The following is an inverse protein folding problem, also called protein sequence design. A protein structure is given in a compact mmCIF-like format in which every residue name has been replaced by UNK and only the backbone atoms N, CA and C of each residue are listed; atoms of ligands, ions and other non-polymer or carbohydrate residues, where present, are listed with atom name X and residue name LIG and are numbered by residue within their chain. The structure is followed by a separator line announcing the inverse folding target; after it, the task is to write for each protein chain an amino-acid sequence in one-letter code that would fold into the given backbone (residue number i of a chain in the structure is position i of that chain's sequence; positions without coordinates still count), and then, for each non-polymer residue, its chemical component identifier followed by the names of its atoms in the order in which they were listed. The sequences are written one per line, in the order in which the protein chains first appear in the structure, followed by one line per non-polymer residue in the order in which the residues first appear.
data_IF_467491486803
#
_entry.id   IF_467491486803
#
_cell.length_a   1.000
_cell.length_b   1.000
_cell.length_c   1.000
_cell.angle_alpha   90.00
_cell.angle_beta   90.00
_cell.angle_gamma   90.00
#
_symmetry.space_group_name_H-M   'P 1'
#
loop_
_entity.id
_entity.type
_entity.pdbx_description
1 polymer ?
#
# COMPACT_ATOMS: atom_id res chain seq x y z
N UNK A 1 -12.56 -7.95 4.57
CA UNK A 1 -12.81 -6.72 5.57
C UNK A 1 -11.82 -5.78 4.49
N UNK A 2 -12.18 -4.70 4.62
CA UNK A 2 -10.97 -3.61 3.32
C UNK A 2 -10.18 -2.67 4.38
N UNK A 3 -8.95 -3.00 3.88
CA UNK A 3 -7.85 -2.02 4.40
C UNK A 3 -7.05 -1.09 3.70
N UNK A 4 -7.57 0.26 4.08
CA UNK A 4 -6.81 1.21 3.38
C UNK A 4 -4.99 1.35 3.84
N UNK A 5 -3.95 1.87 2.73
CA UNK A 5 -2.97 1.01 3.16
C UNK A 5 -2.14 2.39 2.45
N UNK A 6 -1.51 3.15 2.89
CA UNK A 6 -1.04 4.92 2.55
C UNK A 6 0.89 4.62 3.15
N UNK A 7 1.80 5.45 2.59
CA UNK A 7 3.05 6.27 3.13
C UNK A 7 3.34 7.47 2.40
N UNK A 8 4.37 7.80 3.28
CA UNK A 8 4.59 9.19 2.89
C UNK A 8 6.05 9.26 1.62
N UNK A 9 6.83 8.41 1.52
CA UNK A 9 8.04 8.00 0.32
C UNK A 9 7.25 7.46 -1.32
N UNK A 10 5.94 7.99 -1.31
CA UNK A 10 4.72 8.04 -2.15
C UNK A 10 4.84 6.41 -3.08
N UNK A 11 3.96 6.24 -3.93
CA UNK A 11 2.88 5.10 -4.48
C UNK A 11 3.67 4.29 -5.52
N UNK A 12 5.23 5.03 -5.60
CA UNK A 12 6.05 3.97 -6.38
C UNK A 12 6.64 3.42 -5.71
N UNK A 13 6.76 3.44 -4.44
CA UNK A 13 7.42 2.79 -3.25
C UNK A 13 7.64 1.10 -3.31
N UNK A 14 8.84 0.37 -3.37
CA UNK A 14 8.71 -0.67 -3.01
C UNK A 14 7.91 -1.62 -2.00
N UNK A 15 9.11 -0.99 -0.98
CA UNK A 15 7.86 -1.02 0.39
C UNK A 15 6.62 -1.47 0.59
N UNK A 16 5.59 -0.03 -0.11
CA UNK A 16 4.10 -0.14 -0.05
C UNK A 16 3.84 -1.09 -0.87
N UNK A 17 4.28 -1.69 -2.32
CA UNK A 17 3.47 -2.61 -2.60
C UNK A 17 3.66 -3.95 -1.92
N UNK A 18 5.38 -4.36 -1.42
CA UNK A 18 5.18 -5.30 -0.45
C UNK A 18 4.68 -5.48 0.63
N UNK A 19 4.53 -4.56 1.47
CA UNK A 19 3.13 -4.21 2.17
C UNK A 19 1.93 -5.39 1.95
N UNK A 20 1.30 -4.42 0.76
CA UNK A 20 -0.23 -4.07 -0.03
C UNK A 20 0.27 -5.72 -0.41
N UNK A 21 1.04 -6.45 -0.90
CA UNK A 21 0.85 -7.84 -1.32
C UNK A 21 0.78 -8.93 -0.15
N UNK A 22 1.18 -8.42 0.94
CA UNK A 22 0.99 -9.39 2.18
C UNK A 22 -0.15 -9.21 2.79
N UNK A 23 -1.21 -8.41 2.90
CA UNK A 23 -2.42 -7.69 3.24
C UNK A 23 -3.42 -8.58 2.20
N UNK A 24 -3.11 -8.57 0.97
CA UNK A 24 -3.95 -9.67 -0.10
C UNK A 24 -3.57 -10.87 0.24
N UNK A 25 -2.36 -11.30 0.37
CA UNK A 25 -1.67 -12.72 1.27
C UNK A 25 -2.77 -13.27 2.22
N UNK A 26 -3.14 -12.31 2.96
CA UNK A 26 -3.47 -12.15 4.57
C UNK A 26 -5.37 -12.44 4.30
N UNK A 27 -5.48 -12.50 3.02
CA UNK A 27 -7.31 -12.74 2.91
C UNK A 27 -8.14 -11.30 2.98
N UNK A 28 -7.17 -10.32 2.90
CA UNK A 28 -7.92 -8.83 2.91
C UNK A 28 -7.83 -7.99 1.29
N UNK A 29 -9.68 -7.38 1.67
CA UNK A 29 -9.13 -6.78 0.09
C UNK A 29 -7.96 -5.25 0.62
N UNK A 30 -7.00 -5.03 -0.40
CA UNK A 30 -6.19 -4.09 -0.42
C UNK A 30 -6.65 -2.60 -1.02
N UNK A 31 -6.73 -1.86 -0.68
CA UNK A 31 -6.75 0.08 -0.89
C UNK A 31 -5.68 0.67 -1.06
N UNK A 32 -4.65 0.73 -2.10
CA UNK A 32 -3.66 1.73 -1.64
C UNK A 32 -4.26 3.06 -1.93
N UNK A 33 -3.59 4.00 -1.35
CA UNK A 33 -3.44 5.57 -1.54
C UNK A 33 -2.37 6.05 -1.08
N UNK A 34 -1.55 6.44 -2.12
CA UNK A 34 -0.49 7.80 -1.16
C UNK A 34 0.04 9.02 -2.39
N UNK A 35 0.99 9.56 -2.37
CA UNK A 35 1.43 10.46 -2.86
C UNK A 35 1.89 9.83 -4.04
N UNK A 36 1.89 10.91 -5.21
CA UNK A 36 2.65 10.47 -6.69
C UNK A 36 4.28 10.91 -6.76
N UNK A 37 4.57 11.11 -5.36
CA UNK A 37 6.13 11.11 -5.54
C UNK A 37 6.41 11.51 -3.84
N UNK A 38 8.11 10.96 -3.13
CA UNK A 38 7.98 11.37 -1.78
C UNK A 38 7.98 12.42 -1.80
N UNK A 39 7.41 13.10 -0.26
CA UNK A 39 7.08 14.57 0.32
C UNK A 39 8.42 14.88 1.57
#
# INVERSE_FOLDING_TARGET
MRVLITNDDGVASEGLWALAKRVVDAGYEAVVAAPTTDM
#
